data_IF_292620570753
#
_entry.id   IF_292620570753
#
_cell.length_a   1.000
_cell.length_b   1.000
_cell.length_c   1.000
_cell.angle_alpha   90.00
_cell.angle_beta   90.00
_cell.angle_gamma   90.00
#
_symmetry.space_group_name_H-M   'P 1'
#
loop_
_entity.id
_entity.type
_entity.pdbx_description
1 polymer ?
#
# COMPACT_ATOMS: atom_id res chain seq x y z
N UNK A 1 -9.74 -7.63 -12.25
CA UNK A 1 -8.92 -7.42 -11.64
C UNK A 1 -7.64 -7.38 -12.98
N UNK A 2 -6.71 -5.98 -12.62
CA UNK A 2 -5.46 -6.05 -13.21
C UNK A 2 -4.27 -6.71 -12.40
N UNK A 3 -3.24 -7.15 -12.76
CA UNK A 3 -2.02 -7.63 -12.51
C UNK A 3 -0.53 -6.74 -13.27
N UNK A 4 0.13 -6.50 -12.61
CA UNK A 4 0.99 -5.82 -13.03
C UNK A 4 2.23 -7.02 -13.15
N UNK A 5 3.14 -7.04 -14.72
CA UNK A 5 3.42 -8.16 -15.44
C UNK A 5 5.11 -7.04 -15.42
N UNK A 6 5.69 -6.83 -14.03
CA UNK A 6 7.22 -6.40 -13.92
C UNK A 6 7.04 -5.21 -13.20
N UNK A 7 8.89 -4.37 -13.11
CA UNK A 7 8.47 -3.78 -12.38
C UNK A 7 8.17 -2.04 -13.30
N UNK A 8 7.27 -1.29 -12.60
CA UNK A 8 7.59 -0.01 -12.76
C UNK A 8 8.57 1.33 -12.33
N UNK A 9 9.25 1.85 -13.17
CA UNK A 9 10.21 2.70 -12.64
C UNK A 9 10.48 4.03 -13.24
N UNK A 10 10.75 4.72 -12.62
CA UNK A 10 11.42 6.46 -13.43
C UNK A 10 10.06 6.80 -13.75
N UNK A 11 10.27 7.46 -15.26
CA UNK A 11 8.57 8.50 -15.60
C UNK A 11 7.22 7.63 -15.84
N UNK A 12 7.24 6.16 -15.92
CA UNK A 12 6.40 5.27 -15.47
C UNK A 12 5.83 5.18 -14.59
N UNK A 13 6.66 5.26 -13.29
CA UNK A 13 6.36 4.97 -12.14
C UNK A 13 5.99 6.17 -11.34
N UNK A 14 6.62 7.24 -11.88
CA UNK A 14 5.79 8.71 -11.27
C UNK A 14 4.50 8.84 -12.03
N UNK A 15 4.14 8.73 -13.42
CA UNK A 15 2.99 8.80 -14.14
C UNK A 15 1.69 7.94 -13.48
N UNK A 16 1.99 6.52 -13.41
CA UNK A 16 1.26 5.76 -12.67
C UNK A 16 0.85 6.23 -11.24
N UNK A 17 1.83 6.58 -10.47
CA UNK A 17 1.47 6.79 -8.16
C UNK A 17 0.19 8.24 -8.79
N UNK A 18 1.31 9.42 -9.81
CA UNK A 18 0.31 10.61 -10.09
C UNK A 18 -1.45 10.08 -10.58
N UNK A 19 -1.58 9.32 -11.50
CA UNK A 19 -2.88 8.70 -11.90
C UNK A 19 -3.27 7.90 -10.75
N UNK A 20 -2.94 7.06 -9.90
CA UNK A 20 -3.14 6.28 -8.22
C UNK A 20 -3.57 7.47 -7.08
N UNK A 21 -3.00 8.62 -7.27
CA UNK A 21 -3.22 9.55 -6.23
C UNK A 21 -4.43 10.39 -6.48
N UNK A 22 -4.69 10.42 -7.52
CA UNK A 22 -5.81 11.74 -8.19
C UNK A 22 -6.87 10.92 -8.15
N UNK A 23 -7.11 9.97 -7.91
CA UNK A 23 -8.27 8.86 -7.70
C UNK A 23 -8.29 8.55 -6.49
N UNK A 24 -7.43 8.51 -5.51
CA UNK A 24 -7.50 7.99 -3.93
C UNK A 24 -7.49 9.21 -2.67
N UNK A 25 -8.53 9.14 -1.83
CA UNK A 25 -8.15 9.80 -0.57
C UNK A 25 -7.08 9.00 0.31
N UNK A 26 -6.42 8.25 0.50
CA UNK A 26 -5.63 7.76 1.53
C UNK A 26 -4.49 6.61 0.56
N UNK A 27 -3.63 6.52 1.26
CA UNK A 27 -2.53 5.27 0.80
C UNK A 27 -2.13 4.50 2.61
N UNK A 28 -1.64 3.42 2.59
CA UNK A 28 -1.51 2.39 3.07
C UNK A 28 0.01 1.83 3.46
N UNK A 29 0.85 1.95 4.09
CA UNK A 29 2.48 1.74 4.28
C UNK A 29 2.35 0.88 4.89
N UNK A 30 3.43 -0.57 4.82
CA UNK A 30 4.17 -1.31 5.75
C UNK A 30 4.77 -1.40 6.69
N UNK A 31 5.15 -0.92 7.58
CA UNK A 31 6.59 -0.83 8.91
C UNK A 31 7.32 -2.19 9.46
N UNK A 32 7.80 -2.88 8.91
CA UNK A 32 8.36 -3.84 9.57
C UNK A 32 9.91 -3.32 10.57
N UNK A 33 9.67 -4.19 11.59
CA UNK A 33 11.11 -3.96 12.68
C UNK A 33 12.26 -4.92 12.27
N UNK A 34 13.52 -4.29 13.35
CA UNK A 34 14.58 -6.09 13.26
C UNK A 34 14.67 -5.65 14.16
N UNK A 35 14.50 -6.77 15.45
CA UNK A 35 14.83 -6.55 16.96
C UNK A 35 13.84 -5.74 17.46
N UNK A 36 13.04 -5.42 17.01
CA UNK A 36 11.66 -4.65 17.38
C UNK A 36 11.94 -3.32 17.61
N UNK A 37 13.08 -2.48 16.75
CA UNK A 37 13.05 -1.49 15.95
C UNK A 37 12.78 -1.21 14.54
N UNK A 38 12.38 0.14 14.55
CA UNK A 38 12.31 0.51 13.26
C UNK A 38 13.74 0.57 13.31
N UNK A 39 14.10 1.43 11.85
CA UNK A 39 15.69 1.56 11.19
C UNK A 39 15.34 3.29 11.14
N UNK A 40 16.19 3.78 11.35
CA UNK A 40 16.37 5.67 11.40
C UNK A 40 15.67 6.14 10.52
N UNK A 41 15.94 5.98 8.75
CA UNK A 41 15.17 6.72 8.01
C UNK A 41 13.69 5.99 7.91
N UNK A 42 12.76 5.09 8.09
CA UNK A 42 11.80 4.42 8.32
C UNK A 42 11.26 4.96 9.25
N UNK A 43 11.95 5.03 10.66
CA UNK A 43 10.94 6.24 11.99
C UNK A 43 11.07 7.26 11.23
N UNK A 44 11.82 8.03 11.02
CA UNK A 44 11.47 9.40 10.34
C UNK A 44 10.49 9.34 9.51
N UNK A 45 10.58 8.82 8.67
CA UNK A 45 9.87 9.10 7.41
C UNK A 45 7.93 8.57 8.17
N UNK A 46 7.53 7.65 9.15
CA UNK A 46 6.50 7.51 10.13
C UNK A 46 6.31 8.51 11.13
N UNK A 47 7.26 9.07 11.38
CA UNK A 47 7.19 10.39 11.97
C UNK A 47 6.22 11.64 11.86
N UNK A 48 7.66 11.81 10.46
CA UNK A 48 6.72 13.18 9.64
C UNK A 48 5.54 12.76 8.92
N UNK A 49 4.63 11.78 9.01
CA UNK A 49 3.80 11.19 8.53
C UNK A 49 2.47 10.80 9.52
N UNK A 50 3.15 10.84 10.62
CA UNK A 50 1.77 10.46 11.78
C UNK A 50 1.09 11.90 12.17
N UNK A 51 1.08 12.96 12.02
CA UNK A 51 -0.18 13.97 11.26
C UNK A 51 -1.49 13.61 10.71
N UNK A 52 -0.94 13.10 9.21
CA UNK A 52 -1.97 12.29 8.30
C UNK A 52 -2.48 10.85 8.47
N UNK A 53 -2.15 10.30 9.59
CA UNK A 53 -2.24 8.97 10.06
C UNK A 53 -3.98 8.55 10.08
N UNK A 54 -4.95 8.24 9.69
CA UNK A 54 -6.32 7.90 9.85
C UNK A 54 -6.58 6.57 10.18
N UNK A 55 -6.20 5.50 10.15
CA UNK A 55 -5.61 3.98 10.64
C UNK A 55 -4.58 3.54 11.17
N UNK A 56 -4.55 2.71 12.24
CA UNK A 56 -3.66 2.11 12.63
C UNK A 56 -3.95 0.39 13.59
N UNK A 57 -2.67 -0.20 13.24
CA UNK A 57 -2.80 -1.75 13.75
C UNK A 57 -1.73 -1.86 13.76
N UNK A 58 -1.39 -2.49 14.98
CA UNK A 58 -0.18 -3.77 14.80
C UNK A 58 -0.36 -4.84 15.45
N UNK A 59 0.59 -6.24 15.49
CA UNK A 59 0.74 -7.28 16.00
C UNK A 59 1.51 -7.46 17.46
N UNK A 60 1.77 -6.23 18.25
CA UNK A 60 2.35 -5.95 19.15
C UNK A 60 1.81 -7.29 20.19
N UNK A 61 0.08 -7.43 20.58
CA UNK A 61 -1.02 -8.24 21.43
C UNK A 61 -0.52 -9.42 20.77
N UNK A 62 -0.47 -9.93 19.68
CA UNK A 62 -0.78 -11.51 19.02
C UNK A 62 0.67 -11.86 19.22
N UNK A 63 1.73 -11.17 18.98
CA UNK A 63 3.32 -11.78 18.92
C UNK A 63 3.33 -12.03 20.74
N UNK A 64 2.41 -11.37 21.67
CA UNK A 64 3.44 -11.66 23.36
C UNK A 64 2.26 -12.87 23.46
N UNK A 65 1.24 -13.38 22.36
CA UNK A 65 0.46 -14.38 22.78
C UNK A 65 0.69 -15.39 22.13
N UNK A 66 2.03 -15.42 21.50
CA UNK A 66 2.41 -16.29 20.46
C UNK A 66 1.93 -16.77 19.03
N UNK A 67 0.82 -15.71 18.89
CA UNK A 67 0.10 -15.99 17.47
C UNK A 67 0.53 -14.33 17.12
N UNK A 68 1.80 -14.20 16.19
CA UNK A 68 2.01 -13.20 15.54
C UNK A 68 1.09 -12.68 14.33
N UNK A 69 0.27 -13.22 13.86
CA UNK A 69 -0.60 -12.83 12.63
C UNK A 69 -0.99 -11.78 12.83
N UNK A 70 -0.42 -10.86 11.84
CA UNK A 70 -1.12 -9.82 11.00
C UNK A 70 -1.59 -9.77 9.48
N UNK A 71 -2.73 -8.98 9.08
CA UNK A 71 -2.63 -8.85 7.50
C UNK A 71 -2.99 -7.49 7.03
N UNK A 72 -2.52 -7.45 5.79
CA UNK A 72 -2.62 -6.59 5.32
C UNK A 72 -3.17 -6.54 3.62
N UNK A 73 -3.51 -6.06 2.91
CA UNK A 73 -3.92 -6.28 1.53
C UNK A 73 -2.98 -7.19 0.74
N UNK A 74 -3.20 -8.38 0.15
CA UNK A 74 -3.09 -9.40 -0.35
C UNK A 74 -1.67 -10.06 0.50
N UNK A 75 -2.03 -9.84 2.00
CA UNK A 75 -0.34 -10.66 2.68
C UNK A 75 -1.15 -10.89 3.88
N UNK A 76 -0.50 -12.00 4.49
CA UNK A 76 -0.43 -12.45 5.76
C UNK A 76 1.17 -13.25 6.45
N UNK A 77 1.48 -11.79 7.18
CA UNK A 77 2.90 -12.40 8.26
C UNK A 77 2.18 -13.35 9.64
N UNK A 78 3.07 -14.20 9.42
CA UNK A 78 3.13 -15.06 10.76
C UNK A 78 4.07 -14.91 11.80
N UNK A 79 4.91 -13.70 11.52
CA UNK A 79 6.58 -13.99 11.65
C UNK A 79 6.39 -12.67 13.02
N UNK A 80 7.41 -13.32 14.42
CA UNK A 80 7.12 -12.84 15.35
C UNK A 80 7.44 -11.52 15.49
N UNK A 81 7.73 -10.73 14.38
CA UNK A 81 9.03 -9.37 14.17
C UNK A 81 7.40 -8.56 14.57
N UNK A 82 7.71 -7.52 14.81
CA UNK A 82 6.59 -6.57 15.12
C UNK A 82 6.67 -5.42 14.03
N UNK A 83 4.81 -5.83 13.45
CA UNK A 83 4.84 -4.74 12.51
C UNK A 83 3.85 -3.97 12.56
N UNK A 84 3.90 -2.58 12.00
CA UNK A 84 2.50 -1.51 11.90
C UNK A 84 2.27 -1.42 10.64
N UNK A 85 0.60 -1.33 10.57
CA UNK A 85 0.23 -1.27 9.14
C UNK A 85 -0.43 0.43 9.00
N UNK A 86 -0.54 1.16 8.77
CA UNK A 86 -0.66 2.37 8.86
C UNK A 86 -1.31 2.62 7.45
N UNK A 87 -2.70 3.79 7.72
CA UNK A 87 -2.88 4.24 6.78
C UNK A 87 -3.39 5.66 6.78
N UNK A 88 -2.37 6.77 5.53
CA UNK A 88 -2.89 7.86 5.94
C UNK A 88 -3.67 8.88 4.45
N UNK A 89 -4.60 9.14 5.18
CA UNK A 89 -4.49 10.77 4.42
C UNK A 89 -3.69 11.30 3.27
N UNK A 90 -4.24 11.29 1.93
CA UNK A 90 -3.53 11.92 0.92
C UNK A 90 -3.54 13.20 1.28
N UNK A 91 -1.96 13.64 2.14
CA UNK A 91 -1.14 15.25 2.05
C UNK A 91 0.02 15.59 1.02
N UNK A 92 0.44 16.92 0.75
CA UNK A 92 1.21 17.23 0.30
C UNK A 92 2.45 16.09 0.02
N UNK A 93 2.52 15.77 1.94
CA UNK A 93 3.48 15.22 2.32
C UNK A 93 3.63 13.36 2.25
N UNK A 94 2.71 12.84 2.53
CA UNK A 94 2.41 11.85 1.76
C UNK A 94 2.71 11.63 0.55
N UNK A 95 1.94 12.51 -0.53
CA UNK A 95 2.44 12.37 -1.51
C UNK A 95 3.99 12.62 -2.26
N UNK A 96 4.51 13.44 -1.58
CA UNK A 96 5.98 13.68 -1.51
C UNK A 96 6.77 12.21 -0.94
N UNK A 97 6.47 11.56 -0.08
CA UNK A 97 7.18 10.00 0.10
C UNK A 97 6.78 9.20 -0.53
N UNK A 98 5.21 8.81 -1.21
CA UNK A 98 5.11 8.08 -2.31
C UNK A 98 6.08 8.17 -3.66
N UNK A 99 6.01 9.77 -3.96
CA UNK A 99 7.05 10.23 -5.67
C UNK A 99 8.48 9.90 -5.04
N UNK A 100 8.95 9.92 -3.88
CA UNK A 100 9.97 9.96 -3.82
C UNK A 100 10.77 8.63 -3.68
N UNK A 101 9.99 7.46 -4.07
CA UNK A 101 10.32 5.92 -4.90
C UNK A 101 10.91 6.31 -5.87
N UNK A 102 11.43 4.93 -6.32
CA UNK A 102 11.96 4.99 -7.90
C UNK A 102 11.37 4.20 -8.97
N UNK A 103 10.55 3.28 -7.77
CA UNK A 103 9.85 1.99 -8.94
C UNK A 103 8.69 1.52 -7.47
N UNK A 104 7.94 0.73 -8.75
CA UNK A 104 6.52 0.59 -7.50
C UNK A 104 6.88 -0.27 -6.48
N UNK A 105 7.94 -1.00 -6.59
CA UNK A 105 8.13 -2.12 -5.45
C UNK A 105 9.64 -1.84 -4.56
N UNK A 106 9.85 -0.71 -4.45
CA UNK A 106 10.97 0.27 -3.98
C UNK A 106 11.04 0.62 -2.54
N UNK A 107 9.23 -0.12 -1.96
CA UNK A 107 9.02 0.10 -0.95
C UNK A 107 9.34 -1.43 0.05
N UNK A 108 10.84 -1.82 0.05
CA UNK A 108 11.41 -2.54 0.50
C UNK A 108 12.00 -2.68 2.10
N UNK A 109 11.72 -3.64 3.30
CA UNK A 109 12.29 -3.23 4.33
C UNK A 109 13.96 -3.33 3.66
N UNK A 110 14.71 -2.80 4.47
CA UNK A 110 14.80 -2.23 5.76
C UNK A 110 14.92 -0.34 5.37
N UNK A 111 15.04 0.21 4.36
CA UNK A 111 15.01 1.13 3.80
C UNK A 111 13.88 2.18 3.67
N UNK A 112 12.69 1.65 3.42
CA UNK A 112 11.78 2.20 3.12
C UNK A 112 10.47 1.70 3.92
N UNK A 113 9.33 2.19 4.05
CA UNK A 113 7.80 1.78 4.42
C UNK A 113 7.57 0.53 3.38
N UNK A 114 7.80 -0.91 3.70
CA UNK A 114 6.73 -1.60 2.69
C UNK A 114 5.24 -1.94 2.32
N UNK A 115 5.36 -2.11 1.24
CA UNK A 115 3.77 -3.05 0.61
C UNK A 115 2.42 -1.25 0.35
N UNK A 116 2.72 -0.83 -0.51
CA UNK A 116 2.56 0.65 -0.84
C UNK A 116 0.70 -0.18 -1.64
N UNK A 117 -0.52 0.66 -1.15
CA UNK A 117 -1.62 0.08 -0.88
C UNK A 117 -2.07 1.84 -1.19
N UNK A 118 -3.23 1.82 -2.10
CA UNK A 118 -3.81 2.67 -2.19
C UNK A 118 -5.47 2.76 -2.12
N UNK A 119 -6.42 3.67 -1.50
CA UNK A 119 -7.88 3.38 -1.02
C UNK A 119 -8.57 4.79 -1.93
N UNK A 120 -9.59 4.63 -1.78
CA UNK A 120 -10.63 5.31 -2.35
C UNK A 120 -12.00 5.27 -1.57
N UNK A 121 -12.42 5.96 -0.72
CA UNK A 121 -13.68 5.86 -0.14
C UNK A 121 -13.57 4.61 1.19
N UNK A 122 -12.61 4.51 1.81
CA UNK A 122 -11.90 3.77 2.63
C UNK A 122 -11.91 1.82 1.96
N UNK A 123 -11.65 2.20 0.44
CA UNK A 123 -11.89 0.74 -0.51
C UNK A 123 -10.66 0.77 -1.08
N UNK A 124 -9.22 -0.31 -0.44
CA UNK A 124 -8.57 -0.94 -1.26
C UNK A 124 -8.76 -0.86 -2.93
N UNK A 125 -7.75 -0.33 -3.86
CA UNK A 125 -8.03 -0.72 -5.02
C UNK A 125 -6.86 -0.83 -5.97
N UNK A 126 -5.43 -0.21 -5.28
CA UNK A 126 -4.24 -0.91 -5.79
C UNK A 126 -3.49 -1.56 -4.64
N UNK A 127 -3.33 -2.67 -4.36
CA UNK A 127 -2.60 -3.13 -3.57
C UNK A 127 -0.84 -4.24 -3.89
N UNK A 128 0.19 -3.30 -3.27
CA UNK A 128 1.79 -4.26 -3.47
C UNK A 128 2.01 -5.17 -2.89
N UNK A 129 2.74 -5.95 -2.96
CA UNK A 129 3.43 -7.34 -2.19
C UNK A 129 4.79 -6.95 -3.00
N UNK A 130 5.82 -6.05 -2.27
CA UNK A 130 6.76 -5.21 -2.85
C UNK A 130 7.84 -6.83 -2.96
N UNK A 131 7.97 -7.31 -1.66
CA UNK A 131 8.90 -8.37 -1.85
C UNK A 131 8.36 -9.73 -2.64
N UNK A 132 7.09 -9.58 -3.46
CA UNK A 132 6.86 -10.52 -4.37
C UNK A 132 6.58 -9.88 -5.75
N UNK A 133 7.24 -9.22 -5.82
CA UNK A 133 6.80 -8.03 -7.02
C UNK A 133 5.51 -8.27 -7.54
N UNK A 134 4.35 -8.15 -7.11
CA UNK A 134 3.14 -8.21 -6.54
C UNK A 134 2.50 -6.50 -6.69
N UNK A 135 1.71 -6.47 -7.94
CA UNK A 135 1.15 -5.29 -8.09
C UNK A 135 -0.77 -5.43 -8.24
N UNK A 136 -1.80 -5.42 -7.53
CA UNK A 136 -2.70 -5.76 -8.23
C UNK A 136 -3.91 -4.48 -7.83
N UNK A 137 -4.52 -4.16 -8.90
CA UNK A 137 -5.37 -3.02 -9.41
C UNK A 137 -6.84 -3.66 -9.26
N UNK A 138 -7.95 -3.00 -8.94
CA UNK A 138 -9.20 -3.74 -9.01
C UNK A 138 -10.44 -3.07 -9.04
N UNK A 139 -10.10 -1.36 -9.85
CA UNK A 139 -10.93 -0.25 -10.03
C UNK A 139 -10.58 0.03 -10.99
N UNK A 140 -10.95 1.08 -12.00
CA UNK A 140 -10.56 1.72 -13.12
C UNK A 140 -9.58 1.02 -14.08
N UNK A 141 -9.85 -0.07 -14.04
CA UNK A 141 -9.50 -1.30 -14.78
C UNK A 141 -9.18 -0.41 -16.62
N UNK A 142 -10.29 0.13 -17.25
CA UNK A 142 -10.05 0.35 -18.40
C UNK A 142 -8.93 1.43 -18.54
N UNK A 143 -9.31 2.41 -17.46
CA UNK A 143 -8.36 3.58 -17.58
C UNK A 143 -7.03 3.27 -17.42
N UNK A 144 -6.44 2.16 -16.04
CA UNK A 144 -5.41 1.75 -16.28
C UNK A 144 -4.90 1.07 -17.42
N UNK A 145 -5.60 -0.06 -18.30
CA UNK A 145 -5.24 -0.94 -19.36
C UNK A 145 -4.70 0.75 -20.52
N UNK A 146 -5.62 1.48 -20.56
CA UNK A 146 -5.40 2.45 -21.75
C UNK A 146 -3.37 3.59 -21.22
N UNK A 147 -3.46 3.60 -19.78
CA UNK A 147 -2.44 4.01 -18.87
C UNK A 147 -1.43 2.85 -19.60
N UNK A 148 -1.32 1.67 -19.14
CA UNK A 148 -0.55 0.76 -19.10
C UNK A 148 0.10 0.48 -20.80
N UNK A 149 -1.07 0.31 -21.61
CA UNK A 149 -0.77 0.65 -23.40
C UNK A 149 0.00 1.87 -23.73
N UNK A 150 -0.24 2.96 -23.29
CA UNK A 150 0.24 3.65 -23.80
C UNK A 150 1.87 3.72 -23.17
N UNK A 151 2.21 3.39 -22.15
CA UNK A 151 3.58 3.30 -21.47
C UNK A 151 4.39 1.98 -21.97
N UNK A 152 3.52 1.16 -22.66
CA UNK A 152 4.37 -0.34 -23.24
C UNK A 152 4.24 -1.14 -22.19
N UNK A 153 3.47 -1.32 -21.17
CA UNK A 153 3.48 -1.70 -19.63
C UNK A 153 3.17 -2.78 -19.79
N UNK A 154 3.76 -4.33 -19.57
CA UNK A 154 2.91 -5.33 -19.86
C UNK A 154 1.80 -5.94 -18.31
N UNK A 155 0.60 -6.24 -18.21
CA UNK A 155 0.29 -6.59 -17.31
C UNK A 155 -0.75 -7.75 -17.90
N UNK A 156 -1.00 -8.53 -16.60
CA UNK A 156 -2.44 -9.56 -17.02
C UNK A 156 -3.82 -9.38 -16.22
N UNK A 157 -5.00 -9.52 -17.19
CA UNK A 157 -6.24 -9.79 -16.29
C UNK A 157 -7.00 -11.02 -16.15
N UNK A 158 -7.35 -10.72 -14.41
CA UNK A 158 -7.67 -11.58 -14.16
C UNK A 158 -9.50 -11.09 -13.92
N UNK A 159 -10.50 -12.02 -15.10
CA UNK A 159 -12.01 -11.71 -14.75
C UNK A 159 -12.47 -12.54 -13.71
N UNK A 160 -13.60 -11.95 -12.73
CA UNK A 160 -14.49 -12.17 -11.44
C UNK A 160 -13.94 -12.07 -10.32
N UNK A 161 -12.67 -11.43 -9.99
CA UNK A 161 -11.80 -11.38 -8.77
C UNK A 161 -12.06 -9.71 -8.21
N UNK A 162 -12.66 -8.48 -8.49
CA UNK A 162 -12.48 -7.52 -8.33
C UNK A 162 -13.22 -7.13 -6.81
N UNK A 163 -14.31 -8.03 -6.97
CA UNK A 163 -15.58 -7.77 -5.79
C UNK A 163 -15.04 -8.65 -4.75
N UNK A 164 -14.51 -9.80 -4.70
CA UNK A 164 -14.17 -10.02 -3.36
C UNK A 164 -12.87 -9.82 -2.50
N UNK A 165 -11.83 -8.82 -3.52
CA UNK A 165 -10.81 -7.71 -2.96
C UNK A 165 -11.59 -6.60 -2.31
N UNK A 166 -13.00 -5.98 -2.86
CA UNK A 166 -13.01 -4.63 -2.50
C UNK A 166 -13.76 -4.96 -1.04
N UNK A 167 -14.41 -6.45 -0.73
CA UNK A 167 -15.39 -7.08 0.49
C UNK A 167 -14.17 -7.05 1.58
N UNK A 168 -12.98 -7.43 1.13
CA UNK A 168 -11.87 -8.01 2.57
C UNK A 168 -10.95 -6.88 2.66
N UNK A 169 -10.80 -5.62 1.93
CA UNK A 169 -9.95 -4.30 2.71
C UNK A 169 -10.43 -3.48 2.43
N UNK A 170 -11.51 -3.39 3.43
CA UNK A 170 -12.32 -2.11 3.58
C UNK A 170 -12.14 -1.42 4.90
N UNK A 171 -11.34 -0.17 4.87
CA UNK A 171 -10.93 0.47 6.03
C UNK A 171 -12.03 1.39 7.16
N UNK A 172 -12.21 0.57 8.02
CA UNK A 172 -13.35 1.53 8.95
C UNK A 172 -12.58 2.42 9.90
N UNK A 173 -12.63 3.22 9.79
CA UNK A 173 -12.01 4.72 10.60
C UNK A 173 -12.84 4.59 11.59
N UNK A 174 -12.41 4.54 13.01
CA UNK A 174 -12.99 4.41 14.44
C UNK A 174 -13.90 5.66 14.77
N UNK A 175 -13.99 6.37 13.57
CA UNK A 175 -15.47 7.50 13.81
C UNK A 175 -15.78 6.99 13.14
N UNK A 176 -16.61 6.07 12.45
CA UNK A 176 -17.62 5.72 11.18
C UNK A 176 -17.54 6.96 10.48
N UNK A 177 -17.03 7.72 10.62
CA UNK A 177 -16.81 8.58 9.16
C UNK A 177 -15.92 8.14 7.93
N UNK A 178 -16.89 8.08 6.89
CA UNK A 178 -16.41 7.68 5.50
C UNK A 178 -15.54 8.99 5.43
N UNK A 179 -13.96 8.79 5.36
CA UNK A 179 -13.20 9.55 4.53
C UNK A 179 -14.01 10.21 3.06
N UNK A 180 -14.58 11.51 2.96
CA UNK A 180 -15.26 11.99 2.48
C UNK A 180 -13.93 12.92 1.69
#
# INVERSE_FOLDING_TARGET
MISLCGDLKGEDYQTFVTFAMERSDAVMFVYHTFGYRLKSQVREIRQKLKPFRVAYRDNSKSCKKGNPEIKWPHTISLTPTLIFVETYRLSPEVKEIVRSADNIFAGQYPNRPDDLSFFNQGECWIATTAHEHFCNITDHEREIAKLFCSLGIKYRRYPGHSERFKEKYTIKTNDNSIIT
#
